data_IF_467372298328
#
_entry.id   IF_467372298328
#
_cell.length_a   1.000
_cell.length_b   1.000
_cell.length_c   1.000
_cell.angle_alpha   90.00
_cell.angle_beta   90.00
_cell.angle_gamma   90.00
#
_symmetry.space_group_name_H-M   'P 1'
#
loop_
_entity.id
_entity.type
_entity.pdbx_description
1 polymer ?
#
# COMPACT_ATOMS: atom_id res chain seq x y z
N UNK A 1 -1.54 -41.76 -28.88
CA UNK A 1 -1.05 -42.03 -27.88
C UNK A 1 -1.61 -41.39 -26.31
N UNK A 2 -2.46 -41.47 -26.44
CA UNK A 2 -3.27 -40.33 -25.27
C UNK A 2 -3.17 -41.51 -23.86
N UNK A 3 -3.06 -40.84 -23.01
CA UNK A 3 -3.08 -40.86 -21.33
C UNK A 3 -4.14 -40.53 -20.89
N UNK A 4 -5.32 -41.08 -20.22
CA UNK A 4 -5.99 -40.20 -19.47
C UNK A 4 -6.39 -39.92 -18.19
N UNK A 5 -7.02 -38.56 -18.01
CA UNK A 5 -7.19 -37.80 -16.56
C UNK A 5 -8.51 -38.44 -16.10
N UNK A 6 -7.86 -38.92 -14.59
CA UNK A 6 -8.60 -39.29 -13.92
C UNK A 6 -8.91 -38.74 -12.78
N UNK A 7 -10.64 -37.84 -13.06
CA UNK A 7 -11.35 -37.84 -11.97
C UNK A 7 -12.27 -38.17 -11.47
N UNK A 8 -12.02 -38.87 -10.25
CA UNK A 8 -12.92 -39.26 -9.07
C UNK A 8 -12.20 -38.69 -7.84
N UNK A 9 -12.82 -37.80 -7.00
CA UNK A 9 -13.39 -37.84 -5.53
C UNK A 9 -14.53 -37.10 -5.41
N UNK A 10 -15.69 -37.98 -5.21
CA UNK A 10 -16.88 -37.69 -4.70
C UNK A 10 -17.05 -37.73 -3.21
N UNK A 11 -16.97 -37.04 -2.58
CA UNK A 11 -16.71 -37.39 -0.81
C UNK A 11 -18.66 -37.95 -0.56
N UNK A 12 -19.31 -38.83 -0.51
CA UNK A 12 -20.31 -39.05 -0.41
C UNK A 12 -20.59 -38.62 1.38
N UNK A 13 -21.65 -37.99 1.52
CA UNK A 13 -22.47 -37.78 2.96
C UNK A 13 -23.06 -39.25 3.78
N UNK A 14 -22.65 -39.87 4.85
CA UNK A 14 -23.78 -40.66 4.99
C UNK A 14 -24.58 -40.62 6.44
N UNK A 15 -25.51 -39.95 6.46
CA UNK A 15 -26.46 -39.70 7.78
C UNK A 15 -27.01 -40.88 8.35
N UNK A 16 -26.50 -41.27 9.65
CA UNK A 16 -27.35 -42.62 10.05
C UNK A 16 -28.25 -41.79 11.07
N UNK A 17 -29.51 -42.09 11.16
CA UNK A 17 -30.25 -41.53 12.05
C UNK A 17 -30.50 -43.17 13.09
N UNK A 18 -30.10 -42.94 14.24
CA UNK A 18 -30.37 -43.78 15.43
C UNK A 18 -31.91 -43.13 15.98
N UNK A 19 -32.98 -43.88 15.64
CA UNK A 19 -33.92 -43.79 16.46
C UNK A 19 -33.90 -44.83 18.30
N UNK A 20 -34.20 -43.73 19.07
CA UNK A 20 -34.11 -43.96 20.42
C UNK A 20 -36.19 -44.16 20.37
N UNK A 21 -36.50 -45.55 20.99
CA UNK A 21 -37.76 -45.77 21.38
C UNK A 21 -38.23 -45.62 23.00
N UNK A 22 -39.06 -44.29 23.77
CA UNK A 22 -39.24 -44.61 24.58
C UNK A 22 -40.77 -44.19 24.96
N UNK A 23 -41.51 -45.51 25.56
CA UNK A 23 -42.70 -45.02 26.00
C UNK A 23 -43.13 -43.96 26.60
N UNK A 24 -44.61 -43.32 26.63
CA UNK A 24 -44.73 -42.75 27.56
C UNK A 24 -46.19 -42.69 27.56
N UNK A 25 -46.92 -43.35 28.86
CA UNK A 25 -48.50 -43.75 28.63
C UNK A 25 -49.33 -42.19 28.90
N UNK A 26 -50.24 -42.12 28.59
CA UNK A 26 -50.93 -40.99 28.41
C UNK A 26 -51.71 -40.14 29.55
N UNK A 27 -51.90 -38.46 29.39
CA UNK A 27 -53.20 -37.74 29.62
C UNK A 27 -53.44 -36.41 28.88
N UNK A 28 -54.74 -36.31 28.73
CA UNK A 28 -55.18 -35.34 28.03
C UNK A 28 -55.01 -33.96 28.14
N UNK A 29 -54.76 -33.12 26.79
CA UNK A 29 -54.96 -31.59 26.96
C UNK A 29 -54.30 -30.71 26.06
N UNK A 30 -55.44 -30.57 25.50
CA UNK A 30 -55.26 -29.51 23.99
C UNK A 30 -54.13 -27.91 23.72
N UNK A 31 -53.96 -27.70 22.64
CA UNK A 31 -53.97 -26.71 21.58
C UNK A 31 -52.23 -26.18 22.10
N UNK A 32 -52.03 -26.01 20.75
CA UNK A 32 -50.77 -25.59 19.73
C UNK A 32 -50.79 -24.22 19.84
N UNK A 33 -49.37 -23.61 20.63
CA UNK A 33 -48.55 -22.54 20.44
C UNK A 33 -47.03 -22.44 20.48
N UNK A 34 -46.73 -22.56 18.93
CA UNK A 34 -45.30 -22.52 19.32
C UNK A 34 -44.37 -21.27 19.22
N UNK A 35 -43.83 -21.03 20.24
CA UNK A 35 -42.74 -20.51 20.61
C UNK A 35 -41.73 -21.33 21.44
N UNK A 36 -40.79 -21.47 20.70
CA UNK A 36 -39.41 -21.80 21.08
C UNK A 36 -38.56 -20.62 21.72
N UNK A 37 -38.35 -20.46 23.18
CA UNK A 37 -37.63 -20.24 23.82
C UNK A 37 -36.96 -21.64 24.21
N UNK A 38 -35.79 -21.79 24.74
CA UNK A 38 -35.08 -22.76 25.51
C UNK A 38 -34.09 -21.97 26.08
N UNK A 39 -34.13 -21.96 27.48
CA UNK A 39 -32.90 -21.79 28.12
C UNK A 39 -32.40 -23.16 28.99
N UNK A 40 -30.94 -22.84 28.94
CA UNK A 40 -30.17 -23.74 29.41
C UNK A 40 -30.46 -24.86 30.25
N UNK A 41 -29.52 -25.83 30.19
CA UNK A 41 -28.93 -26.66 31.33
C UNK A 41 -27.48 -26.29 30.70
N UNK A 42 -27.19 -26.47 31.96
CA UNK A 42 -25.52 -26.18 32.53
C UNK A 42 -24.99 -27.60 33.13
N UNK A 43 -24.06 -28.31 32.89
CA UNK A 43 -23.34 -28.84 33.69
C UNK A 43 -21.59 -28.70 32.99
N UNK A 44 -20.50 -28.05 33.46
CA UNK A 44 -20.17 -27.73 34.45
C UNK A 44 -18.25 -27.79 34.47
N UNK A 45 -17.73 -27.55 34.59
CA UNK A 45 -15.92 -27.55 34.43
C UNK A 45 -14.99 -27.98 33.24
N UNK A 46 -14.41 -27.86 33.12
CA UNK A 46 -13.20 -26.94 33.46
C UNK A 46 -12.02 -25.60 32.45
N UNK A 47 -12.28 -24.30 32.60
CA UNK A 47 -11.27 -23.31 32.30
C UNK A 47 -10.44 -23.55 30.78
N UNK A 48 -10.35 -22.50 29.93
CA UNK A 48 -9.56 -21.61 29.49
C UNK A 48 -10.23 -21.27 28.22
N UNK A 49 -10.39 -19.98 28.78
CA UNK A 49 -11.15 -18.80 27.74
C UNK A 49 -10.60 -18.96 26.47
N UNK A 50 -11.82 -18.62 25.63
CA UNK A 50 -11.65 -17.26 24.11
C UNK A 50 -11.61 -16.23 24.30
N UNK A 51 -10.39 -15.73 23.84
CA UNK A 51 -10.20 -14.50 23.75
C UNK A 51 -10.62 -13.46 22.22
N UNK A 52 -11.45 -13.44 22.22
CA UNK A 52 -11.97 -11.96 20.76
C UNK A 52 -11.37 -11.75 20.03
N UNK A 53 -11.38 -11.26 19.10
CA UNK A 53 -10.92 -10.76 17.47
C UNK A 53 -11.55 -8.89 18.01
N UNK A 54 -11.00 -8.20 18.48
CA UNK A 54 -11.49 -7.42 18.78
C UNK A 54 -10.67 -6.46 19.48
N UNK A 55 -9.48 -6.19 19.50
CA UNK A 55 -8.49 -4.99 19.98
C UNK A 55 -7.21 -5.08 19.42
N UNK A 56 -6.94 -3.88 18.47
CA UNK A 56 -5.55 -3.70 18.58
C UNK A 56 -5.70 -2.20 18.20
N UNK A 57 -6.47 -1.20 18.44
CA UNK A 57 -6.37 -0.23 17.87
C UNK A 57 -5.88 0.55 19.43
N UNK A 58 -5.04 -0.15 20.45
CA UNK A 58 -4.39 1.10 21.19
C UNK A 58 -3.03 0.12 21.87
N UNK A 59 -2.11 0.33 21.29
CA UNK A 59 -0.62 0.19 21.19
C UNK A 59 0.43 0.75 20.97
N UNK A 60 0.20 2.34 20.95
CA UNK A 60 1.20 3.44 20.97
C UNK A 60 0.80 4.34 21.84
N UNK A 61 0.97 4.75 22.89
CA UNK A 61 1.26 5.61 24.03
C UNK A 61 1.99 5.01 24.95
N UNK A 62 3.10 4.76 24.88
CA UNK A 62 4.42 5.79 25.91
C UNK A 62 5.79 6.01 25.39
N UNK A 63 6.19 6.84 25.20
CA UNK A 63 7.88 7.31 25.91
C UNK A 63 8.35 8.20 24.60
N UNK A 64 7.98 9.46 25.09
CA UNK A 64 9.05 10.59 25.05
C UNK A 64 8.47 11.77 26.23
N UNK A 65 9.05 11.23 26.98
CA UNK A 65 8.93 12.71 28.55
C UNK A 65 10.42 13.60 27.56
N UNK A 66 9.85 14.66 27.70
CA UNK A 66 10.45 15.68 27.85
C UNK A 66 9.39 17.20 28.22
N UNK A 67 9.27 17.83 29.56
CA UNK A 67 10.36 18.55 29.91
C UNK A 67 9.69 19.83 29.97
N UNK A 68 8.79 20.07 30.97
CA UNK A 68 8.72 21.42 32.04
C UNK A 68 8.15 22.81 31.02
N UNK A 69 7.49 23.50 31.82
CA UNK A 69 6.72 24.64 32.13
C UNK A 69 5.30 25.14 31.28
N UNK A 70 4.80 25.27 32.19
CA UNK A 70 4.11 26.91 32.13
C UNK A 70 2.42 26.59 32.35
N UNK A 71 1.57 26.46 33.37
CA UNK A 71 0.26 26.66 33.36
C UNK A 71 -0.38 28.13 33.35
N UNK A 72 -2.03 27.67 32.53
CA UNK A 72 -2.66 29.04 33.02
C UNK A 72 -4.19 28.79 32.51
N UNK A 73 -5.00 28.20 33.22
CA UNK A 73 -6.42 29.11 33.19
C UNK A 73 -7.45 29.12 32.08
N UNK A 74 -8.41 27.84 32.04
CA UNK A 74 -10.15 28.01 31.94
C UNK A 74 -10.94 29.31 31.76
N UNK A 75 -11.79 29.26 31.07
CA UNK A 75 -13.04 30.04 30.84
C UNK A 75 -13.55 30.36 29.61
N UNK A 76 -14.29 30.25 28.91
CA UNK A 76 -15.96 29.93 29.30
C UNK A 76 -16.80 30.92 28.29
N UNK A 77 -17.51 30.43 27.89
CA UNK A 77 -19.12 30.14 27.35
C UNK A 77 -19.15 31.28 25.94
N UNK A 78 -20.82 30.94 25.35
CA UNK A 78 -20.69 31.40 24.08
C UNK A 78 -21.84 32.62 23.95
N UNK A 79 -22.58 33.26 22.81
CA UNK A 79 -23.81 33.34 22.88
C UNK A 79 -23.97 34.04 21.56
N UNK A 80 -24.71 33.80 20.16
CA UNK A 80 -25.83 34.00 19.75
C UNK A 80 -26.46 35.13 18.88
N UNK A 81 -27.02 34.67 18.03
CA UNK A 81 -27.82 35.91 17.18
C UNK A 81 -27.02 36.18 15.57
N UNK A 82 -27.41 36.33 14.41
CA UNK A 82 -29.00 36.11 13.75
C UNK A 82 -29.31 37.44 13.07
N UNK A 83 -29.75 36.96 11.49
CA UNK A 83 -30.21 38.11 10.56
C UNK A 83 -29.94 37.71 9.36
N UNK A 84 -31.42 37.38 8.86
CA UNK A 84 -31.43 36.85 7.18
C UNK A 84 -31.64 37.97 6.29
N UNK A 85 -31.41 37.52 4.96
CA UNK A 85 -32.60 38.19 3.67
C UNK A 85 -31.46 38.74 3.29
N UNK A 86 -31.84 38.43 1.09
CA UNK A 86 -32.97 38.04 0.62
C UNK A 86 -32.64 38.61 -0.43
N UNK A 87 -33.07 37.52 -1.65
CA UNK A 87 -32.73 37.43 -2.87
C UNK A 87 -32.88 38.29 -4.08
N UNK A 88 -32.38 37.84 -5.40
CA UNK A 88 -31.59 38.34 -6.22
C UNK A 88 -32.32 39.35 -7.70
N UNK A 89 -32.17 39.53 -8.55
CA UNK A 89 -32.28 38.91 -9.70
C UNK A 89 -31.76 38.76 -10.79
N UNK A 90 -32.43 38.13 -12.00
CA UNK A 90 -31.30 37.35 -12.98
C UNK A 90 -30.84 38.35 -14.25
N UNK A 91 -30.21 37.45 -15.14
CA UNK A 91 -30.35 37.70 -16.40
C UNK A 91 -28.61 37.97 -17.30
N UNK A 92 -28.35 38.06 -18.35
CA UNK A 92 -28.66 36.57 -19.27
C UNK A 92 -27.21 36.66 -20.21
N UNK A 93 -27.04 35.49 -21.04
CA UNK A 93 -27.11 35.37 -22.51
C UNK A 93 -25.40 35.67 -22.69
N UNK A 94 -24.92 34.55 -23.59
CA UNK A 94 -23.93 35.24 -25.06
C UNK A 94 -23.49 34.08 -25.36
N UNK A 95 -23.94 33.42 -26.77
CA UNK A 95 -23.25 32.29 -27.72
C UNK A 95 -22.76 33.01 -28.46
N UNK A 96 -22.15 32.53 -29.26
CA UNK A 96 -21.08 32.66 -30.68
C UNK A 96 -20.02 32.80 -30.70
N UNK A 97 -18.95 32.17 -31.63
CA UNK A 97 -19.60 31.57 -32.90
C UNK A 97 -18.36 31.04 -33.43
N UNK A 98 -18.63 29.97 -35.03
CA UNK A 98 -17.83 29.02 -35.48
C UNK A 98 -17.31 29.82 -36.66
N UNK A 99 -16.35 29.52 -37.44
CA UNK A 99 -15.07 29.82 -39.00
C UNK A 99 -14.33 29.00 -38.56
N UNK A 100 -14.12 27.66 -39.22
CA UNK A 100 -14.19 27.02 -40.76
C UNK A 100 -13.14 27.79 -41.67
N UNK A 101 -11.96 27.16 -42.01
CA UNK A 101 -11.32 26.52 -43.13
C UNK A 101 -10.00 26.11 -43.12
N UNK A 102 -10.25 24.73 -43.21
CA UNK A 102 -10.61 24.25 -44.67
C UNK A 102 -8.62 23.81 -45.55
N UNK A 103 -8.18 22.58 -45.59
CA UNK A 103 -7.57 22.13 -46.72
C UNK A 103 -6.38 21.35 -45.99
N UNK A 104 -5.78 19.97 -46.14
CA UNK A 104 -6.07 19.50 -47.50
C UNK A 104 -4.59 18.63 -47.99
N UNK A 105 -4.61 17.92 -47.72
CA UNK A 105 -3.26 16.30 -48.00
C UNK A 105 -2.55 15.93 -47.31
N UNK A 106 -3.65 14.44 -48.27
CA UNK A 106 -2.53 13.26 -47.36
C UNK A 106 -1.93 12.49 -49.14
N UNK A 107 -1.69 11.21 -49.31
CA UNK A 107 -0.23 10.63 -48.60
C UNK A 107 0.80 10.38 -49.23
N UNK A 108 2.06 10.07 -48.48
CA UNK A 108 3.23 10.29 -49.18
C UNK A 108 4.13 8.54 -48.69
N UNK A 109 4.11 7.78 -49.79
CA UNK A 109 4.53 6.26 -49.51
C UNK A 109 6.19 5.91 -48.65
N UNK A 110 6.17 5.24 -47.66
CA UNK A 110 6.76 3.98 -47.70
C UNK A 110 8.55 4.21 -47.99
N UNK A 111 9.11 3.66 -47.92
CA UNK A 111 10.62 3.59 -47.76
C UNK A 111 11.50 2.55 -46.32
N UNK A 112 11.22 1.05 -47.01
CA UNK A 112 12.12 0.09 -45.92
C UNK A 112 14.17 0.34 -46.49
N UNK A 113 14.49 0.48 -45.89
CA UNK A 113 15.97 -0.11 -45.75
C UNK A 113 16.69 -0.21 -44.12
N UNK A 114 17.14 -1.58 -44.15
CA UNK A 114 17.54 -1.57 -42.90
C UNK A 114 19.02 -1.56 -42.45
N UNK A 115 19.71 -1.66 -41.41
CA UNK A 115 21.04 -2.10 -40.80
C UNK A 115 21.71 -0.65 -40.70
N UNK A 116 22.70 -0.84 -39.64
CA UNK A 116 23.36 0.26 -38.87
C UNK A 116 23.82 0.74 -37.61
N UNK A 117 24.42 -0.32 -36.76
CA UNK A 117 24.74 0.08 -35.56
C UNK A 117 25.86 1.62 -35.95
N UNK A 118 25.83 2.01 -34.41
CA UNK A 118 27.04 2.87 -33.64
C UNK A 118 25.65 4.14 -33.36
N UNK A 119 26.08 4.97 -32.17
CA UNK A 119 25.28 5.99 -31.83
C UNK A 119 24.84 6.08 -29.97
N UNK A 120 26.56 6.82 -29.68
CA UNK A 120 26.14 7.06 -28.75
C UNK A 120 25.16 8.12 -27.97
N UNK A 121 24.48 8.13 -27.10
CA UNK A 121 24.29 9.46 -26.17
C UNK A 121 23.15 9.21 -24.93
N UNK A 122 22.78 8.86 -24.13
CA UNK A 122 22.72 8.69 -22.76
C UNK A 122 21.67 9.73 -22.70
N UNK A 123 20.59 9.91 -23.33
CA UNK A 123 19.27 10.80 -23.33
C UNK A 123 18.70 10.03 -21.76
N UNK A 124 18.52 11.27 -20.96
CA UNK A 124 18.03 10.76 -19.64
C UNK A 124 16.91 9.91 -19.97
N UNK A 125 16.70 8.71 -19.74
CA UNK A 125 14.81 8.44 -19.82
C UNK A 125 14.27 9.17 -19.80
N UNK A 126 13.25 8.98 -20.27
CA UNK A 126 12.17 9.83 -20.53
C UNK A 126 11.01 9.34 -19.36
N UNK A 127 11.31 9.31 -18.08
CA UNK A 127 10.63 9.00 -16.93
C UNK A 127 9.58 9.51 -16.74
N UNK A 128 9.78 10.83 -16.58
CA UNK A 128 8.49 11.64 -16.71
C UNK A 128 7.56 11.55 -17.56
N UNK A 129 7.69 11.27 -18.91
CA UNK A 129 6.58 11.19 -19.92
C UNK A 129 5.71 9.92 -19.56
N UNK A 130 6.49 8.90 -19.64
CA UNK A 130 6.27 7.45 -18.91
C UNK A 130 5.59 7.41 -17.61
N UNK A 131 5.83 8.34 -16.76
CA UNK A 131 5.11 8.14 -15.29
C UNK A 131 3.16 9.09 -15.75
N UNK A 132 3.33 9.27 -16.24
CA UNK A 132 2.12 10.48 -16.69
C UNK A 132 1.19 9.52 -17.78
N UNK A 133 1.87 9.03 -18.52
CA UNK A 133 1.12 8.26 -19.01
C UNK A 133 0.33 6.56 -18.70
N UNK A 134 0.72 6.25 -17.45
CA UNK A 134 0.56 5.17 -16.98
C UNK A 134 -1.18 4.90 -16.07
N UNK A 135 -1.41 6.23 -15.90
CA UNK A 135 -2.67 6.28 -15.44
C UNK A 135 -3.14 5.88 -14.21
N UNK A 136 -2.07 5.69 -13.14
CA UNK A 136 -2.42 5.28 -11.54
C UNK A 136 -1.28 6.52 -11.16
N UNK A 137 -1.88 6.50 -9.86
CA UNK A 137 -0.78 6.76 -8.64
C UNK A 137 -1.05 6.16 -7.32
N UNK A 138 -1.47 4.79 -7.84
CA UNK A 138 -1.58 3.39 -6.73
C UNK A 138 -0.59 2.29 -7.08
N UNK A 139 0.15 2.71 -8.12
CA UNK A 139 1.18 2.15 -8.82
C UNK A 139 2.50 2.87 -8.98
N UNK A 140 3.58 2.04 -8.91
CA UNK A 140 4.89 2.27 -9.34
C UNK A 140 5.18 2.50 -10.83
N UNK A 141 4.72 4.16 -11.30
CA UNK A 141 5.24 3.90 -13.01
C UNK A 141 6.24 4.62 -13.12
N UNK A 142 7.21 4.50 -12.53
CA UNK A 142 8.48 4.64 -12.59
C UNK A 142 9.29 3.76 -11.77
N UNK A 143 11.03 4.12 -12.20
CA UNK A 143 12.19 3.15 -11.72
C UNK A 143 11.92 3.45 -9.95
N UNK A 144 11.72 2.42 -9.28
CA UNK A 144 11.43 2.64 -8.18
C UNK A 144 13.15 3.34 -7.32
N UNK A 145 13.22 4.47 -6.79
CA UNK A 145 14.10 4.97 -6.27
C UNK A 145 14.96 4.49 -4.96
N UNK A 146 15.98 4.26 -4.79
CA UNK A 146 16.97 3.45 -3.55
C UNK A 146 17.52 4.58 -2.80
N UNK A 147 17.78 4.53 -1.96
CA UNK A 147 18.81 5.25 -1.12
C UNK A 147 19.63 5.37 -1.46
N UNK A 148 20.47 6.74 -1.88
CA UNK A 148 21.38 6.93 -2.68
C UNK A 148 22.58 6.29 -2.55
N UNK A 149 23.20 5.93 -1.36
CA UNK A 149 24.03 5.48 -0.47
C UNK A 149 24.22 4.02 -0.66
N UNK A 150 23.12 3.44 -0.64
CA UNK A 150 22.36 1.57 -0.47
C UNK A 150 23.58 0.72 -1.57
N UNK A 151 24.33 1.25 -2.66
CA UNK A 151 24.31 0.59 -4.03
C UNK A 151 23.47 -0.21 -4.93
N UNK A 152 22.29 0.00 -4.47
CA UNK A 152 21.18 -0.68 -5.13
C UNK A 152 21.00 0.21 -6.67
N UNK A 153 20.19 -0.11 -7.47
CA UNK A 153 19.74 0.54 -8.69
C UNK A 153 19.19 1.75 -8.49
N UNK A 154 19.00 2.94 -9.49
CA UNK A 154 17.87 4.13 -9.59
C UNK A 154 18.58 4.88 -7.66
N UNK A 155 19.39 5.19 -7.96
CA UNK A 155 19.88 5.92 -6.50
C UNK A 155 18.96 7.44 -6.73
N UNK A 156 18.59 7.29 -5.42
CA UNK A 156 17.35 8.67 -5.02
C UNK A 156 18.25 10.27 -5.20
N UNK A 157 17.69 10.73 -5.75
CA UNK A 157 18.21 12.42 -5.74
C UNK A 157 16.83 13.50 -6.04
N UNK A 158 17.06 14.55 -5.28
CA UNK A 158 16.27 15.47 -5.31
C UNK A 158 17.18 16.86 -5.85
N UNK A 159 15.67 17.50 -5.89
CA UNK A 159 16.64 18.83 -6.62
C UNK A 159 15.30 20.04 -5.75
N UNK A 160 16.03 20.98 -5.25
CA UNK A 160 15.17 22.02 -4.86
C UNK A 160 14.61 22.78 -5.78
N UNK A 161 13.63 23.35 -6.47
CA UNK A 161 13.07 24.05 -7.46
C UNK A 161 12.67 25.18 -6.53
N UNK A 162 13.12 26.08 -5.43
CA UNK A 162 12.57 26.89 -4.77
C UNK A 162 11.44 27.00 -4.31
N UNK A 163 10.75 28.11 -3.88
CA UNK A 163 9.39 28.28 -3.20
C UNK A 163 8.37 27.24 -2.53
N UNK A 164 9.58 26.50 -1.92
CA UNK A 164 9.16 25.08 -0.87
C UNK A 164 8.92 23.72 -1.31
N UNK A 165 9.37 23.84 -2.72
CA UNK A 165 9.22 22.11 -3.66
C UNK A 165 10.50 21.51 -3.75
N UNK A 166 10.38 20.28 -3.87
CA UNK A 166 11.29 19.31 -3.95
C UNK A 166 11.19 18.46 -5.27
N UNK A 167 11.99 18.63 -6.10
CA UNK A 167 11.61 17.52 -6.80
C UNK A 167 12.59 16.17 -6.93
N UNK A 168 11.50 15.16 -7.16
CA UNK A 168 12.29 13.92 -6.89
C UNK A 168 13.10 13.43 -8.69
N UNK A 169 14.07 13.25 -9.02
CA UNK A 169 14.69 13.17 -10.15
C UNK A 169 14.49 11.96 -10.70
N UNK A 170 13.77 10.67 -9.86
CA UNK A 170 13.82 9.28 -10.17
C UNK A 170 12.47 9.37 -11.11
N UNK A 171 11.66 9.89 -9.98
CA UNK A 171 9.93 9.78 -9.98
C UNK A 171 9.11 10.68 -11.02
N UNK A 172 10.09 11.99 -11.05
CA UNK A 172 9.28 13.25 -11.29
C UNK A 172 8.38 13.45 -10.81
N UNK A 173 7.59 13.15 -9.70
CA UNK A 173 7.22 13.78 -8.53
C UNK A 173 7.88 14.84 -7.64
N UNK A 174 6.83 16.02 -7.36
CA UNK A 174 7.23 17.41 -6.83
C UNK A 174 6.69 17.60 -5.39
N UNK A 175 7.45 17.46 -4.59
CA UNK A 175 7.00 17.04 -3.12
C UNK A 175 7.58 18.61 -2.39
N UNK A 176 6.10 19.15 -1.28
CA UNK A 176 5.94 20.44 -0.09
C UNK A 176 7.48 19.99 0.26
N UNK A 177 8.22 20.44 0.01
CA UNK A 177 9.77 20.57 1.12
C UNK A 177 9.74 20.47 2.93
N UNK A 178 8.51 21.75 3.00
CA UNK A 178 8.11 21.84 4.54
C UNK A 178 6.55 21.84 4.78
N UNK A 179 6.22 20.55 5.91
CA UNK A 179 4.39 20.09 5.70
C UNK A 179 4.28 20.90 7.29
N UNK A 180 3.10 21.47 7.95
CA UNK A 180 2.68 22.09 8.43
C UNK A 180 2.84 21.28 9.81
N UNK A 181 3.45 21.61 11.06
CA UNK A 181 3.79 20.91 12.33
C UNK A 181 2.43 20.64 12.59
N UNK A 182 1.29 21.17 12.78
CA UNK A 182 0.25 20.34 13.25
C UNK A 182 -0.20 18.88 12.43
N UNK A 183 -1.10 18.24 13.54
CA UNK A 183 -1.49 16.88 13.34
C UNK A 183 -3.25 16.69 12.70
N UNK A 184 -3.59 16.25 11.28
CA UNK A 184 -4.96 16.45 10.89
C UNK A 184 -4.86 14.88 10.79
N UNK A 185 -6.37 14.92 10.76
CA UNK A 185 -7.55 13.76 10.37
C UNK A 185 -7.21 13.29 8.77
N UNK A 186 -7.70 12.07 8.74
CA UNK A 186 -7.23 11.82 7.10
C UNK A 186 -8.51 12.90 6.24
N UNK A 187 -9.46 13.45 6.39
CA UNK A 187 -10.32 14.47 6.11
C UNK A 187 -9.73 15.76 5.68
N UNK A 188 -9.14 16.01 6.62
CA UNK A 188 -8.43 17.51 6.72
C UNK A 188 -7.14 17.25 6.32
N UNK A 189 -6.23 16.52 6.26
CA UNK A 189 -5.27 16.05 5.41
C UNK A 189 -5.63 15.89 4.06
N UNK A 190 -6.15 15.32 3.47
CA UNK A 190 -7.07 15.78 1.91
C UNK A 190 -7.40 17.11 1.52
N UNK A 191 -7.96 17.65 1.83
CA UNK A 191 -8.41 19.04 2.08
C UNK A 191 -6.85 19.78 2.29
N UNK A 192 -6.34 19.77 3.04
CA UNK A 192 -5.34 20.69 3.21
C UNK A 192 -4.47 20.63 1.94
N UNK A 193 -4.07 19.59 1.52
CA UNK A 193 -3.38 19.04 0.42
C UNK A 193 -4.00 19.77 -0.97
N UNK A 194 -5.47 19.37 -1.17
CA UNK A 194 -5.92 19.96 -2.15
C UNK A 194 -6.36 21.34 -1.93
N UNK A 195 -6.42 22.22 -1.31
CA UNK A 195 -6.19 23.48 -0.68
C UNK A 195 -5.06 24.42 -1.12
N UNK A 196 -3.73 23.24 -0.89
CA UNK A 196 -2.50 24.00 -0.96
C UNK A 196 -2.62 24.69 -2.37
N UNK A 197 -1.60 25.69 -2.22
CA UNK A 197 -1.27 26.96 -3.20
C UNK A 197 0.44 27.08 -2.70
N UNK A 198 1.36 26.57 -3.44
CA UNK A 198 3.03 26.11 -3.15
C UNK A 198 3.43 25.72 -4.26
N UNK A 199 4.75 26.93 -4.66
CA UNK A 199 5.21 27.16 -5.61
C UNK A 199 4.63 27.28 -6.83
N UNK A 200 3.77 28.25 -6.96
CA UNK A 200 3.09 28.98 -8.08
C UNK A 200 2.06 27.57 -8.52
N UNK A 201 1.74 26.36 -8.11
CA UNK A 201 1.13 25.38 -8.63
C UNK A 201 0.15 25.00 -7.37
N UNK A 202 -1.29 24.48 -7.98
CA UNK A 202 -2.59 24.20 -7.27
C UNK A 202 -3.21 22.99 -7.44
N UNK A 203 -2.06 21.90 -7.79
CA UNK A 203 -2.48 21.04 -8.28
C UNK A 203 -2.28 19.62 -6.85
N UNK A 204 -1.97 20.11 -5.68
CA UNK A 204 -1.29 19.51 -4.94
C UNK A 204 -2.23 18.37 -4.20
N UNK A 205 -1.97 17.10 -3.78
CA UNK A 205 -2.70 15.98 -3.20
C UNK A 205 -1.72 15.37 -2.15
N UNK A 206 -2.62 14.72 -1.02
CA UNK A 206 -1.83 13.86 -0.24
C UNK A 206 -1.54 12.32 -0.77
N UNK A 207 0.08 12.18 -0.51
CA UNK A 207 0.32 11.03 -1.72
C UNK A 207 -0.32 9.99 -1.56
N UNK A 208 -0.10 9.05 -2.37
CA UNK A 208 -0.65 7.81 -2.53
C UNK A 208 0.68 6.84 -1.37
N UNK A 209 0.33 5.43 -1.15
CA UNK A 209 1.04 4.82 -0.45
C UNK A 209 2.70 4.67 -0.85
N UNK A 210 2.25 4.53 -2.50
CA UNK A 210 3.87 4.02 -3.59
C UNK A 210 4.26 5.66 -3.72
N UNK A 211 3.83 6.99 -3.88
CA UNK A 211 4.17 7.47 -3.62
C UNK A 211 5.13 7.95 -2.64
N UNK A 212 4.22 7.80 -1.21
CA UNK A 212 5.41 7.78 -0.19
C UNK A 212 6.89 6.88 0.27
N UNK A 213 6.42 5.51 -0.14
CA UNK A 213 7.73 4.54 -0.79
C UNK A 213 8.76 5.20 -1.27
N UNK A 214 8.71 5.69 -2.35
CA UNK A 214 9.81 6.68 -3.28
C UNK A 214 10.93 7.51 -2.56
N UNK A 215 9.93 7.76 -1.32
CA UNK A 215 11.01 9.13 -0.52
C UNK A 215 11.53 8.57 1.04
N UNK A 216 10.74 7.61 1.35
CA UNK A 216 11.36 6.91 2.72
C UNK A 216 13.04 5.84 2.69
N UNK A 217 13.51 7.00 3.37
CA UNK A 217 15.03 6.39 3.51
C UNK A 217 15.70 5.49 4.88
N UNK A 218 15.45 3.99 4.42
CA UNK A 218 15.47 3.24 5.31
C UNK A 218 16.80 3.06 6.41
N UNK A 219 17.78 4.16 5.63
CA UNK A 219 19.35 4.07 6.34
C UNK A 219 19.30 5.04 6.94
N UNK A 220 18.36 5.68 7.46
CA UNK A 220 18.10 6.94 7.94
C UNK A 220 16.76 7.16 9.58
N UNK A 221 17.15 7.34 10.31
CA UNK A 221 15.85 7.88 11.69
C UNK A 221 16.23 9.74 11.39
N UNK A 222 14.78 10.48 11.41
CA UNK A 222 13.77 9.75 10.17
C UNK A 222 13.77 9.29 9.05
N UNK A 223 13.08 8.14 8.45
CA UNK A 223 13.08 7.46 7.77
C UNK A 223 12.88 8.14 6.20
N UNK A 224 13.47 9.74 5.97
CA UNK A 224 13.58 10.10 4.50
C UNK A 224 14.72 11.35 4.71
N UNK A 225 15.31 11.93 3.92
CA UNK A 225 16.14 13.01 3.39
C UNK A 225 16.24 14.16 3.93
N UNK A 226 16.68 14.18 4.88
CA UNK A 226 16.49 15.35 5.76
C UNK A 226 17.28 16.76 5.53
N UNK A 227 18.03 16.50 4.81
CA UNK A 227 18.74 17.64 3.44
C UNK A 227 17.30 17.75 2.47
N UNK A 228 17.36 17.39 1.96
CA UNK A 228 15.72 17.24 1.02
C UNK A 228 14.67 18.11 1.62
N UNK A 229 14.14 17.24 2.54
CA UNK A 229 13.24 17.70 3.79
C UNK A 229 13.70 17.88 4.96
N UNK A 230 14.07 19.02 5.56
CA UNK A 230 14.04 19.94 6.46
C UNK A 230 13.43 19.98 7.71
N UNK A 231 13.75 19.53 8.50
CA UNK A 231 12.69 19.83 9.77
C UNK A 231 11.84 18.70 9.64
N UNK A 232 12.02 17.36 8.70
CA UNK A 232 11.44 16.46 8.68
C UNK A 232 10.99 15.38 10.33
N UNK A 233 9.55 15.22 10.28
CA UNK A 233 9.75 14.05 11.76
C UNK A 233 9.25 13.05 11.70
N UNK A 234 9.93 12.37 12.96
CA UNK A 234 9.32 11.08 13.00
C UNK A 234 7.79 10.67 13.25
N UNK A 235 6.92 9.58 13.31
CA UNK A 235 5.91 8.99 13.61
C UNK A 235 5.12 9.18 12.19
N UNK A 236 3.84 9.01 12.50
CA UNK A 236 3.01 8.29 11.58
C UNK A 236 2.58 9.39 10.47
N UNK A 237 2.76 9.21 9.42
CA UNK A 237 2.58 10.04 7.84
C UNK A 237 1.28 9.61 7.52
N UNK A 238 -0.18 10.79 7.25
CA UNK A 238 -1.20 10.08 6.29
C UNK A 238 -0.69 9.95 4.81
N UNK A 239 -1.38 9.13 4.06
CA UNK A 239 -1.42 9.02 2.74
C UNK A 239 -3.20 8.87 2.11
N UNK A 240 -3.19 9.27 0.78
CA UNK A 240 -4.71 8.94 0.35
C UNK A 240 -5.12 7.48 0.08
N UNK A 241 -3.93 6.58 -0.05
CA UNK A 241 -4.59 5.05 -0.37
C UNK A 241 -5.27 4.32 1.09
N UNK A 242 -6.66 4.55 0.78
CA UNK A 242 -7.51 4.29 1.45
C UNK A 242 -7.42 2.61 1.51
N UNK A 243 -7.89 1.61 3.05
CA UNK A 243 -7.17 0.01 3.03
C UNK A 243 -8.57 -0.30 1.74
N UNK A 244 -8.37 -1.54 1.03
CA UNK A 244 -9.39 -2.11 0.43
C UNK A 244 -10.87 -2.63 0.69
N UNK A 245 -10.68 -3.12 2.00
CA UNK A 245 -11.58 -3.58 3.23
C UNK A 245 -12.50 -2.19 3.49
N UNK A 246 -12.05 -0.98 3.87
CA UNK A 246 -12.51 0.29 4.05
C UNK A 246 -13.45 0.27 2.73
N UNK A 247 -13.06 0.59 1.34
CA UNK A 247 -13.47 1.17 0.42
C UNK A 247 -14.85 -0.09 0.16
N UNK A 248 -14.05 -1.55 0.15
CA UNK A 248 -15.10 -2.52 0.30
C UNK A 248 -16.46 -2.61 0.87
N UNK A 249 -15.78 -2.13 2.34
CA UNK A 249 -17.17 -2.10 3.58
C UNK A 249 -17.31 -3.64 3.92
N UNK A 250 -16.30 -4.27 4.09
CA UNK A 250 -16.22 -5.83 3.89
C UNK A 250 -15.05 -6.48 5.03
N UNK A 251 -15.57 -7.24 5.71
CA UNK A 251 -14.56 -7.97 6.69
C UNK A 251 -14.39 -7.24 8.06
N UNK A 252 -13.18 -7.94 8.96
CA UNK A 252 -13.00 -7.28 10.13
C UNK A 252 -13.10 -5.63 10.75
N UNK A 253 -13.22 -4.50 9.98
CA UNK A 253 -13.17 -3.39 9.78
C UNK A 253 -14.55 -2.53 9.04
N UNK A 254 -15.34 -3.53 9.15
CA UNK A 254 -16.60 -2.89 8.07
C UNK A 254 -17.34 -2.22 9.10
N UNK A 255 -17.40 -1.18 8.38
CA UNK A 255 -17.93 0.66 9.06
C UNK A 255 -17.07 1.13 10.14
N UNK A 256 -15.79 1.01 9.65
CA UNK A 256 -14.53 1.74 10.18
C UNK A 256 -14.08 2.29 8.70
N UNK A 257 -13.02 3.54 8.81
CA UNK A 257 -12.82 4.24 7.93
C UNK A 257 -11.07 4.07 8.17
N UNK A 258 -10.32 3.75 7.49
CA UNK A 258 -8.69 3.13 7.64
C UNK A 258 -8.71 3.39 6.12
N UNK A 259 -6.93 4.14 6.68
CA UNK A 259 -5.90 4.62 5.41
C UNK A 259 -4.66 4.18 5.66
N UNK A 260 -4.22 3.60 4.75
CA UNK A 260 -2.77 3.22 4.83
C UNK A 260 -1.99 4.82 5.34
N UNK A 261 -0.65 4.43 6.27
CA UNK A 261 0.20 5.21 6.87
C UNK A 261 1.65 5.22 6.93
N UNK A 262 2.15 6.09 7.12
CA UNK A 262 3.68 6.05 7.12
C UNK A 262 4.34 6.12 7.91
N UNK A 263 5.17 5.44 9.14
CA UNK A 263 5.84 5.71 10.31
C UNK A 263 7.16 5.97 9.94
N UNK A 264 7.55 7.48 9.90
CA UNK A 264 9.07 8.07 9.60
C UNK A 264 10.00 7.78 10.62
N UNK A 265 9.72 7.65 11.84
CA UNK A 265 10.69 7.05 12.45
C UNK A 265 11.27 5.92 12.00
N UNK A 266 11.08 4.75 11.34
CA UNK A 266 11.83 3.92 11.71
C UNK A 266 11.08 3.36 10.30
N UNK A 267 9.88 3.50 9.01
CA UNK A 267 10.17 3.43 7.88
C UNK A 267 9.04 2.86 7.79
N UNK A 268 7.78 1.97 8.44
CA UNK A 268 7.10 1.27 8.51
C UNK A 268 5.43 1.62 7.70
N UNK A 269 5.23 0.20 6.88
CA UNK A 269 4.03 1.01 5.93
C UNK A 269 2.92 0.32 6.61
N UNK A 270 1.98 1.13 7.74
CA UNK A 270 0.94 0.31 8.52
C UNK A 270 -0.28 -0.12 7.89
N UNK A 271 -0.82 -0.73 7.83
CA UNK A 271 -2.07 -1.64 6.49
C UNK A 271 -3.49 -0.97 7.25
N UNK A 272 -3.60 -0.07 8.17
CA UNK A 272 -5.01 0.65 8.59
C UNK A 272 -4.78 1.20 9.98
N UNK A 273 -4.26 3.27 9.46
CA UNK A 273 -4.65 3.74 10.72
C UNK A 273 -6.02 4.38 10.26
N UNK A 274 -6.23 4.50 11.58
CA UNK A 274 -8.20 5.12 11.66
C UNK A 274 -7.79 6.50 10.88
N UNK A 275 -8.77 7.12 10.26
CA UNK A 275 -8.94 8.04 9.85
C UNK A 275 -8.94 8.85 10.46
N UNK A 276 -9.66 9.30 11.27
CA UNK A 276 -9.72 10.04 12.71
C UNK A 276 -9.24 10.19 13.16
N UNK A 277 -8.08 9.06 13.31
CA UNK A 277 -6.47 9.58 14.69
C UNK A 277 -5.44 10.67 13.37
N UNK A 278 -5.14 11.89 14.51
CA UNK A 278 -4.80 12.93 13.57
C UNK A 278 -3.43 12.64 13.59
N UNK A 279 -2.37 12.56 12.30
CA UNK A 279 -1.01 12.33 12.04
C UNK A 279 -0.64 13.75 10.98
N UNK A 280 0.97 13.22 11.36
CA UNK A 280 1.54 14.35 9.93
C UNK A 280 1.26 14.58 8.50
N UNK A 281 1.34 15.14 7.85
CA UNK A 281 1.26 15.16 6.00
C UNK A 281 2.01 15.48 5.51
N UNK A 282 2.20 15.43 4.21
CA UNK A 282 3.35 16.07 3.15
C UNK A 282 2.42 15.85 2.07
N UNK A 283 2.27 17.09 1.27
CA UNK A 283 1.82 17.03 0.15
C UNK A 283 2.36 16.61 -0.99
N UNK A 284 1.95 16.04 -2.32
CA UNK A 284 2.67 15.60 -3.25
C UNK A 284 1.93 16.00 -4.58
N UNK A 285 2.72 16.59 -5.83
CA UNK A 285 2.22 16.88 -7.23
C UNK A 285 2.58 15.85 -8.41
N UNK A 286 2.11 16.31 -9.67
CA UNK A 286 3.22 15.00 -10.87
C UNK A 286 1.92 13.69 -10.91
N UNK A 287 2.78 13.78 -12.14
CA UNK A 287 2.40 12.16 -13.03
C UNK A 287 0.99 12.10 -13.43
N UNK A 288 0.05 13.07 -13.45
CA UNK A 288 -1.18 12.97 -14.60
C UNK A 288 -2.44 13.00 -13.48
N UNK A 289 -3.52 12.35 -13.86
CA UNK A 289 -4.65 12.42 -12.98
C UNK A 289 -4.79 10.76 -13.35
N UNK A 290 -4.91 10.56 -11.91
CA UNK A 290 -4.54 9.66 -11.06
C UNK A 290 -6.01 8.55 -9.92
N UNK A 291 -6.11 7.69 -9.29
CA UNK A 291 -7.24 6.96 -8.87
C UNK A 291 -7.48 8.11 -8.02
N UNK A 292 -8.81 8.40 -7.20
CA UNK A 292 -8.96 9.45 -6.47
C UNK A 292 -8.94 8.14 -4.72
N UNK A 293 -8.95 9.25 -3.68
CA UNK A 293 -8.20 7.94 -2.28
C UNK A 293 -9.32 7.22 -2.22
N UNK A 294 -10.45 6.98 -1.92
CA UNK A 294 -11.06 5.92 -2.06
C UNK A 294 -12.04 5.07 -2.82
N UNK A 295 -10.76 4.93 -4.57
CA UNK A 295 -11.23 4.39 -5.38
C UNK A 295 -10.51 3.11 -5.04
N UNK A 296 -10.94 1.39 -5.37
CA UNK A 296 -9.81 0.52 -5.85
C UNK A 296 -8.69 0.94 -7.24
N UNK A 297 -7.07 0.54 -6.79
CA UNK A 297 -6.11 0.83 -7.43
C UNK A 297 -6.62 -0.13 -8.62
N UNK A 298 -6.20 0.73 -9.89
CA UNK A 298 -6.03 -0.08 -11.21
C UNK A 298 -5.05 -0.26 -11.27
N UNK A 299 -4.38 -1.56 -11.93
CA UNK A 299 -3.42 -1.88 -12.61
C UNK A 299 -3.02 -1.20 -13.97
N UNK A 300 -1.98 -0.39 -14.34
CA UNK A 300 -1.78 -0.02 -15.43
C UNK A 300 -1.60 -1.28 -16.69
N UNK A 301 -2.14 -0.66 -17.66
CA UNK A 301 -2.16 -1.46 -18.79
C UNK A 301 -0.42 -1.89 -19.18
N UNK A 302 -0.61 -3.38 -19.59
CA UNK A 302 0.92 -3.83 -19.85
C UNK A 302 1.79 -3.62 -19.06
N UNK A 303 1.13 -3.32 -17.65
CA UNK A 303 1.93 -3.59 -16.49
C UNK A 303 3.31 -4.46 -16.43
N UNK A 304 3.03 -6.02 -16.93
CA UNK A 304 3.76 -7.25 -16.52
C UNK A 304 3.69 -7.85 -18.05
N UNK A 305 5.20 -8.20 -18.04
CA UNK A 305 5.37 -9.04 -19.21
C UNK A 305 6.29 -10.49 -18.78
N UNK A 306 5.53 -11.70 -19.09
CA UNK A 306 6.65 -12.57 -18.92
C UNK A 306 7.64 -12.76 -20.19
N UNK A 307 8.79 -12.35 -19.19
CA UNK A 307 10.22 -12.20 -20.70
C UNK A 307 10.81 -13.62 -20.96
N UNK A 308 10.54 -14.50 -19.85
CA UNK A 308 11.27 -15.53 -20.28
C UNK A 308 10.80 -16.90 -19.38
N UNK A 309 10.33 -18.02 -19.19
CA UNK A 309 10.19 -18.99 -18.00
C UNK A 309 10.26 -18.71 -16.69
N UNK A 310 9.25 -18.43 -15.96
CA UNK A 310 9.98 -17.92 -13.85
C UNK A 310 10.37 -16.84 -14.49
N UNK A 311 10.03 -15.50 -15.20
CA UNK A 311 10.60 -14.34 -15.34
C UNK A 311 9.30 -13.24 -15.58
N UNK A 312 9.39 -12.69 -15.19
CA UNK A 312 8.05 -11.58 -15.00
C UNK A 312 8.84 -9.75 -14.95
N UNK A 313 8.56 -9.34 -16.18
CA UNK A 313 9.21 -8.06 -15.94
C UNK A 313 8.22 -6.83 -15.92
N UNK A 314 8.36 -6.09 -15.07
CA UNK A 314 7.30 -4.64 -14.61
C UNK A 314 7.97 -4.05 -15.85
N UNK A 315 6.81 -3.30 -16.63
CA UNK A 315 7.59 -2.50 -17.69
C UNK A 315 7.74 -1.07 -17.47
N UNK A 316 7.05 -0.57 -16.56
CA UNK A 316 6.97 0.72 -15.48
C UNK A 316 8.31 0.75 -14.67
N UNK A 317 8.42 -0.15 -13.82
CA UNK A 317 9.54 -0.15 -12.52
C UNK A 317 11.33 -0.86 -13.51
N UNK A 318 10.65 -1.08 -14.44
CA UNK A 318 12.30 -2.11 -15.44
C UNK A 318 12.29 -3.26 -14.43
N UNK A 319 12.28 -3.83 -13.41
CA UNK A 319 12.46 -4.71 -12.75
C UNK A 319 11.92 -5.83 -12.93
N UNK A 320 12.93 -6.85 -13.36
CA UNK A 320 12.62 -8.01 -13.90
C UNK A 320 12.41 -9.30 -12.41
N UNK A 321 11.40 -9.57 -12.05
CA UNK A 321 11.67 -10.94 -11.20
C UNK A 321 10.98 -11.93 -10.99
N UNK A 322 11.71 -12.64 -10.18
CA UNK A 322 11.64 -13.95 -10.06
C UNK A 322 9.90 -14.66 -10.21
N UNK A 323 9.39 -15.17 -11.11
CA UNK A 323 7.91 -14.96 -11.04
C UNK A 323 7.76 -15.96 -9.91
N UNK A 324 8.22 -16.84 -9.15
CA UNK A 324 7.93 -17.45 -8.09
C UNK A 324 8.53 -17.15 -6.76
N UNK A 325 8.72 -18.26 -5.92
CA UNK A 325 10.09 -17.31 -4.46
C UNK A 325 10.27 -19.11 -4.18
N UNK A 326 10.81 -18.84 -3.03
CA UNK A 326 11.65 -19.86 -2.49
C UNK A 326 11.25 -21.18 -2.07
N UNK A 327 11.98 -22.42 -2.26
CA UNK A 327 11.18 -23.36 -2.28
C UNK A 327 10.88 -23.87 -0.21
N UNK A 328 11.09 -23.25 0.64
CA UNK A 328 11.19 -22.75 1.57
C UNK A 328 10.74 -21.58 2.13
N UNK A 329 10.67 -21.28 3.62
CA UNK A 329 11.39 -20.09 4.69
C UNK A 329 12.77 -20.12 4.53
N UNK A 330 13.38 -19.28 4.64
CA UNK A 330 14.64 -19.07 5.18
C UNK A 330 15.32 -18.39 6.00
N UNK A 331 16.14 -18.02 6.56
CA UNK A 331 17.32 -17.38 7.32
C UNK A 331 17.39 -15.77 6.20
N UNK A 332 17.37 -14.60 7.26
CA UNK A 332 18.23 -13.42 6.19
C UNK A 332 19.52 -13.77 5.18
N UNK A 333 20.30 -14.37 5.87
CA UNK A 333 21.29 -14.79 5.55
C UNK A 333 21.48 -15.83 4.35
N UNK A 334 20.46 -16.66 4.54
CA UNK A 334 20.40 -17.74 3.11
C UNK A 334 19.23 -17.09 2.47
N UNK A 335 18.39 -16.48 2.48
CA UNK A 335 18.09 -15.18 1.42
C UNK A 335 18.71 -14.23 0.64
N UNK A 336 20.37 -13.42 0.85
CA UNK A 336 20.95 -13.42 0.41
C UNK A 336 21.55 -14.49 -0.73
N UNK A 337 22.04 -15.06 -0.18
CA UNK A 337 22.88 -16.52 -0.98
C UNK A 337 21.94 -17.22 -2.24
N UNK A 338 20.82 -17.28 -1.12
CA UNK A 338 19.46 -17.77 -2.53
C UNK A 338 19.61 -17.11 -3.82
N UNK A 339 19.56 -15.84 -3.64
CA UNK A 339 19.22 -15.19 -5.02
C UNK A 339 20.44 -14.95 -5.33
N UNK A 340 21.81 -14.62 -4.79
CA UNK A 340 22.81 -14.98 -5.44
C UNK A 340 23.44 -15.95 -6.75
N UNK A 341 22.25 -16.61 -6.24
CA UNK A 341 23.38 -18.32 -6.35
C UNK A 341 22.25 -19.09 -7.47
N UNK A 342 20.46 -17.76 -7.35
CA UNK A 342 19.64 -18.61 -8.49
C UNK A 342 20.04 -19.12 -9.41
N UNK A 343 19.87 -20.03 -10.27
CA UNK A 343 20.16 -20.46 -11.54
C UNK A 343 19.28 -20.41 -12.53
N UNK A 344 18.57 -19.65 -12.82
CA UNK A 344 17.07 -19.09 -13.53
C UNK A 344 18.04 -18.00 -14.87
N UNK A 345 17.61 -18.40 -15.76
CA UNK A 345 18.36 -18.41 -17.30
C UNK A 345 19.33 -17.67 -17.51
N UNK A 346 20.53 -17.87 -16.57
CA UNK A 346 21.58 -17.81 -16.54
C UNK A 346 21.97 -16.19 -16.11
N UNK A 347 21.15 -15.65 -15.10
CA UNK A 347 20.78 -14.45 -14.93
C UNK A 347 21.46 -14.46 -13.08
N UNK A 348 22.18 -13.02 -13.23
CA UNK A 348 22.71 -12.56 -11.73
C UNK A 348 21.10 -12.15 -11.14
N UNK A 349 21.03 -12.70 -10.14
CA UNK A 349 19.90 -12.20 -8.77
C UNK A 349 20.44 -11.52 -7.91
N UNK A 350 19.48 -10.41 -7.35
CA UNK A 350 19.71 -10.23 -6.02
C UNK A 350 18.27 -10.03 -5.20
N UNK A 351 18.52 -9.88 -3.83
CA UNK A 351 17.48 -9.84 -2.69
C UNK A 351 16.97 -8.49 -2.82
N UNK A 352 15.59 -8.23 -3.17
CA UNK A 352 15.38 -6.83 -3.52
C UNK A 352 15.37 -6.18 -2.03
N UNK A 353 15.25 -4.55 -2.48
CA UNK A 353 15.14 -3.40 -1.34
C UNK A 353 13.22 -4.00 -1.06
N UNK A 354 13.11 -3.02 0.37
CA UNK A 354 11.80 -2.88 0.59
C UNK A 354 10.83 -1.80 -0.32
N UNK A 355 11.20 -0.92 -0.60
CA UNK A 355 10.86 -0.22 -1.66
C UNK A 355 10.58 -0.86 -3.01
N UNK A 356 11.25 -1.74 -3.77
CA UNK A 356 10.83 -2.95 -4.72
C UNK A 356 10.29 -3.51 -3.97
N UNK A 357 10.02 -4.17 -3.31
CA UNK A 357 9.62 -5.19 -3.09
C UNK A 357 7.90 -4.58 -2.83
N UNK A 358 7.73 -3.64 -2.47
CA UNK A 358 6.40 -2.58 -2.31
C UNK A 358 6.13 -2.35 -4.09
N UNK A 359 6.39 -2.35 -4.63
CA UNK A 359 6.33 -1.74 -5.97
C UNK A 359 5.00 -3.24 -6.40
N UNK A 360 5.57 -4.60 -6.00
CA UNK A 360 4.55 -5.71 -6.17
C UNK A 360 3.14 -5.55 -5.86
N UNK A 361 3.09 -4.75 -4.52
CA UNK A 361 1.33 -5.21 -3.58
C UNK A 361 0.68 -3.96 -4.60
N UNK A 362 -0.54 -4.88 -5.46
CA UNK A 362 -1.66 -5.09 -5.51
C UNK A 362 -2.82 -4.36 -3.98
N UNK A 363 -2.93 -2.83 -4.42
CA UNK A 363 -4.04 -2.00 -3.01
C UNK A 363 -5.22 -2.76 -3.55
N UNK A 364 -5.87 -3.11 -4.65
CA UNK A 364 -6.76 -3.40 -4.50
C UNK A 364 -6.96 -5.28 -4.64
N UNK A 365 -5.80 -5.83 -3.69
CA UNK A 365 -6.42 -7.21 -3.32
C UNK A 365 -5.85 -7.32 -2.04
N UNK A 366 -6.53 -8.46 -1.49
CA UNK A 366 -6.09 -8.89 -0.29
C UNK A 366 -5.95 -10.18 0.11
N UNK A 367 -4.56 -11.13 0.86
CA UNK A 367 -4.86 -12.64 0.93
C UNK A 367 -4.96 -13.15 -0.64
N UNK A 368 -3.82 -12.84 -1.27
CA UNK A 368 -2.74 -12.31 -1.47
C UNK A 368 -2.98 -10.93 -2.07
N UNK A 369 -2.23 -9.56 -2.00
CA UNK A 369 -2.13 -8.33 -2.45
C UNK A 369 -1.14 -8.39 -3.18
N UNK A 370 -0.97 -8.81 -4.42
CA UNK A 370 -0.23 -9.21 -5.32
C UNK A 370 -1.04 -9.41 -6.70
N UNK A 371 -0.09 -9.15 -8.01
CA UNK A 371 -0.83 -9.90 -9.42
C UNK A 371 -0.78 -11.24 -9.43
N UNK A 372 -1.97 -11.57 -9.04
CA UNK A 372 -2.28 -12.88 -8.93
C UNK A 372 -1.75 -13.99 -9.76
N UNK A 373 -2.14 -13.48 -11.34
CA UNK A 373 -1.88 -14.61 -12.53
C UNK A 373 -0.07 -14.27 -13.28
N UNK A 374 0.77 -12.83 -12.50
CA UNK A 374 2.19 -12.56 -12.71
C UNK A 374 2.81 -13.53 -11.88
N UNK A 375 2.21 -13.50 -10.50
CA UNK A 375 3.03 -13.97 -9.32
C UNK A 375 2.03 -15.27 -9.04
N UNK A 376 1.96 -16.40 -9.22
CA UNK A 376 1.15 -17.24 -8.66
C UNK A 376 1.54 -18.02 -7.50
N UNK A 377 0.79 -18.63 -6.79
CA UNK A 377 0.91 -19.10 -5.50
C UNK A 377 1.92 -18.80 -4.46
N UNK A 378 1.93 -17.59 -4.76
CA UNK A 378 2.28 -16.38 -3.69
C UNK A 378 1.79 -16.68 -2.24
N UNK A 379 2.99 -17.15 -1.76
CA UNK A 379 2.61 -18.00 0.27
C UNK A 379 2.08 -16.41 0.55
N UNK A 380 0.92 -16.21 1.36
CA UNK A 380 0.23 -15.50 2.23
C UNK A 380 -0.57 -16.23 3.39
N UNK A 381 -1.16 -16.17 4.59
CA UNK A 381 -1.59 -16.95 5.28
C UNK A 381 -1.88 -15.66 7.06
N UNK A 382 -2.68 -16.75 7.63
CA UNK A 382 -3.51 -15.66 8.83
C UNK A 382 -2.45 -15.32 9.82
N UNK A 383 -2.58 -14.47 10.12
CA UNK A 383 -1.57 -13.51 11.21
C UNK A 383 -0.27 -13.17 10.99
N UNK A 384 0.03 -12.68 9.62
CA UNK A 384 1.11 -12.09 9.23
C UNK A 384 1.90 -12.70 9.37
N UNK A 385 2.32 -14.15 9.13
CA UNK A 385 3.35 -15.23 9.34
C UNK A 385 4.53 -15.26 7.78
N UNK A 386 3.57 -15.10 7.10
CA UNK A 386 4.21 -14.83 5.72
C UNK A 386 4.73 -13.88 4.93
N UNK A 387 6.19 -13.35 5.88
CA UNK A 387 7.05 -12.78 5.53
C UNK A 387 7.80 -12.53 3.96
N UNK A 388 8.37 -11.70 3.09
CA UNK A 388 9.70 -11.61 2.35
C UNK A 388 10.23 -10.73 2.39
N UNK A 389 11.60 -11.80 2.99
CA UNK A 389 12.57 -10.73 2.94
C UNK A 389 12.91 -9.60 1.64
N UNK A 390 13.29 -8.31 2.51
CA UNK A 390 14.11 -7.21 1.74
C UNK A 390 16.05 -7.55 2.37
N UNK A 391 16.53 -6.61 0.79
CA UNK A 391 17.83 -6.70 0.90
C UNK A 391 18.81 -5.78 2.13
N UNK A 392 18.14 -5.33 3.20
CA UNK A 392 18.65 -4.08 4.28
C UNK A 392 18.30 -4.75 5.64
N UNK A 393 19.21 -3.80 6.76
CA UNK A 393 18.74 -3.96 7.87
C UNK A 393 18.09 -2.33 8.47
N UNK A 394 17.10 -2.65 9.04
CA UNK A 394 16.66 -1.45 9.49
C UNK A 394 17.89 -0.59 10.55
N UNK A 395 17.96 0.82 10.52
CA UNK A 395 18.79 1.91 10.50
C UNK A 395 18.32 1.94 12.58
N UNK A 396 17.75 1.46 12.98
CA UNK A 396 17.39 1.74 14.12
C UNK A 396 17.50 -0.02 15.32
N UNK A 397 18.46 -1.11 14.57
CA UNK A 397 17.82 -2.29 15.22
C UNK A 397 18.88 -3.27 14.70
N UNK A 398 20.15 -3.41 14.90
CA UNK A 398 20.77 -4.32 14.72
C UNK A 398 20.30 -5.85 15.21
N UNK A 399 20.64 -6.76 13.92
CA UNK A 399 20.19 -6.56 12.70
C UNK A 399 18.76 -7.28 12.55
N UNK A 400 18.15 -5.86 12.48
CA UNK A 400 16.69 -6.69 11.61
C UNK A 400 16.34 -6.40 10.57
N UNK A 401 15.87 -7.19 9.58
CA UNK A 401 16.15 -7.45 7.98
C UNK A 401 14.97 -7.04 7.80
N UNK A 402 14.31 -5.81 7.02
CA UNK A 402 12.83 -5.51 6.46
C UNK A 402 12.29 -6.54 5.80
N UNK A 403 11.62 -6.59 5.90
CA UNK A 403 10.15 -7.71 5.03
C UNK A 403 8.81 -7.43 4.82
N UNK A 404 8.41 -7.78 3.76
CA UNK A 404 6.76 -7.28 3.42
C UNK A 404 5.91 -8.82 3.75
N UNK A 405 4.71 -8.35 4.37
CA UNK A 405 3.52 -9.83 3.56
C UNK A 405 2.81 -9.20 2.70
N UNK A 406 2.59 -9.76 1.82
CA UNK A 406 1.31 -9.84 1.06
C UNK A 406 -0.17 -10.17 1.45
N UNK A 407 -0.31 -10.39 2.65
CA UNK A 407 -1.91 -10.79 3.40
C UNK A 407 -2.37 -9.32 2.82
N UNK A 408 -1.81 -8.01 2.90
CA UNK A 408 -2.41 -6.86 2.57
C UNK A 408 -1.58 -5.94 2.18
N UNK A 409 -0.06 -6.37 1.97
CA UNK A 409 1.48 -5.24 1.76
C UNK A 409 1.80 -4.56 2.32
N UNK A 410 1.89 -5.13 3.98
CA UNK A 410 2.46 -4.71 5.01
C UNK A 410 3.79 -4.94 4.96
N UNK A 411 4.68 -3.32 5.49
CA UNK A 411 6.26 -3.65 5.97
C UNK A 411 6.33 -3.57 7.20
N UNK A 412 7.64 -4.43 7.56
CA UNK A 412 7.86 -4.06 8.94
C UNK A 412 9.41 -4.57 8.55
N UNK A 413 10.30 -3.97 10.21
CA UNK A 413 11.40 -4.41 10.34
C UNK A 413 11.22 -5.76 11.37
N UNK A 414 12.27 -7.19 11.45
CA UNK A 414 12.24 -8.05 12.26
C UNK A 414 12.42 -7.39 13.68
N UNK A 415 11.44 -7.68 14.26
CA UNK A 415 12.10 -7.07 15.59
C UNK A 415 12.90 -7.51 17.02
N UNK A 416 13.61 -9.06 16.15
CA UNK A 416 14.82 -9.99 16.56
C UNK A 416 14.56 -10.20 17.97
N UNK A 417 13.53 -10.29 18.62
CA UNK A 417 13.28 -10.73 19.45
C UNK A 417 11.31 -11.54 19.44
N UNK A 418 11.64 -12.84 20.69
CA UNK A 418 10.46 -13.53 20.56
C UNK A 418 9.67 -13.08 21.43
N UNK A 419 8.12 -12.79 20.63
CA UNK A 419 7.20 -12.19 21.23
C UNK A 419 6.63 -10.84 21.03
N UNK A 420 7.21 -10.55 19.98
CA UNK A 420 7.34 -9.19 19.27
C UNK A 420 6.55 -9.49 17.83
N UNK A 421 5.44 -8.94 17.67
CA UNK A 421 4.58 -9.28 17.16
C UNK A 421 5.12 -9.42 15.19
N UNK A 422 5.53 -8.74 15.04
CA UNK A 422 6.96 -8.37 13.56
C UNK A 422 8.26 -9.52 13.64
N UNK A 423 8.14 -10.32 15.04
CA UNK A 423 9.47 -11.08 15.17
C UNK A 423 9.16 -12.55 14.64
N UNK A 424 9.86 -12.65 13.57
CA UNK A 424 10.12 -13.94 12.60
C UNK A 424 11.69 -14.57 12.54
N UNK A 425 11.95 -15.79 11.86
CA UNK A 425 13.25 -16.31 12.26
C UNK A 425 13.57 -16.99 10.93
N UNK A 426 12.51 -17.14 10.46
CA UNK A 426 12.79 -17.15 8.60
C UNK A 426 11.47 -16.80 7.62
N UNK A 427 11.70 -16.29 6.27
CA UNK A 427 10.58 -15.65 6.03
C UNK A 427 10.58 -16.46 4.08
N UNK A 428 9.94 -16.00 3.52
CA UNK A 428 10.09 -16.15 1.71
C UNK A 428 11.22 -15.53 1.56
N UNK A 429 11.36 -15.45 -0.09
CA UNK A 429 12.23 -15.00 -0.69
C UNK A 429 11.89 -14.39 -2.29
N UNK A 430 11.53 -13.72 -2.89
CA UNK A 430 11.18 -13.29 -4.21
C UNK A 430 12.98 -12.93 -4.53
N UNK A 431 13.55 -12.69 -5.61
CA UNK A 431 14.69 -12.34 -6.14
C UNK A 431 14.32 -11.57 -7.26
N UNK A 432 14.91 -10.64 -7.06
CA UNK A 432 14.70 -9.11 -8.19
C UNK A 432 16.46 -8.66 -9.29
N UNK A 433 16.39 -8.30 -10.19
CA UNK A 433 17.51 -7.91 -11.32
C UNK A 433 17.28 -6.60 -11.87
#
# INVERSE_FOLDING_TARGET
MEVPVNRSKRWVLHATLAMSSAVARAGRGTALGLALAAAACSTGGDAGGSADAGDRGDALSESAASGTGGALATGGAAETGGGAGGEGPAASSGAGGAGTTAGGGAPGDGGATGAGGAGGGGGAPDTCSKAAACGSHKWACWPMPNPAGSGLPNPASTSDLGGGVVRDNVTCLEWQQSPPSEAFTWEQANRYCDELTLGGSSDWRLPTRIEMTSIVDFTQSPAIDKTAFPGARGGFHKTSSDWILTIRQAGAGAGHDYAWAFNLSDGIVSNATSKATAASLRCVRGNGEGEAPSSPAVAPPDQYTVVSPGEVMDNYTGLVWQQGYSPATMTWAEAESYCATLDLNDRAWRLPSIRELATLVDEAQVAPSIHRTMFPDTQYGARSNDWYWASHSAARNAPAAWALNFDDGFTGFNAGESGKWNHFTAAWVKCVR
#
